data_IF_521460689992
#
_entry.id   IF_521460689992
#
_cell.length_a   1.000
_cell.length_b   1.000
_cell.length_c   1.000
_cell.angle_alpha   90.00
_cell.angle_beta   90.00
_cell.angle_gamma   90.00
#
_symmetry.space_group_name_H-M   'P 1'
#
loop_
_entity.id
_entity.type
_entity.pdbx_description
1 polymer ?
#
# COMPACT_ATOMS: atom_id res chain seq x y z
N UNK A 1 40.17 9.09 28.35
CA UNK A 1 39.48 7.80 28.50
C UNK A 1 37.88 8.06 28.10
N UNK A 2 37.57 8.33 29.79
CA UNK A 2 36.02 8.53 30.01
C UNK A 2 35.27 9.32 29.22
N UNK A 3 36.19 10.60 28.79
CA UNK A 3 35.56 11.88 28.49
C UNK A 3 35.59 11.11 26.30
N UNK A 4 36.19 10.21 25.61
CA UNK A 4 36.05 9.69 24.63
C UNK A 4 35.26 8.50 24.04
N UNK A 5 34.59 8.24 25.68
CA UNK A 5 33.35 7.26 25.87
C UNK A 5 32.55 7.81 25.83
N UNK A 6 32.12 8.70 26.77
CA UNK A 6 31.24 9.39 26.48
C UNK A 6 30.98 9.91 25.27
N UNK A 7 31.58 10.58 24.07
CA UNK A 7 31.36 10.84 23.00
C UNK A 7 30.96 9.77 22.24
N UNK A 8 31.65 8.92 22.11
CA UNK A 8 30.86 8.05 21.47
C UNK A 8 29.96 7.43 21.56
N UNK A 9 29.40 7.14 22.67
CA UNK A 9 28.31 6.87 23.21
C UNK A 9 26.72 8.07 22.53
N UNK A 10 27.22 9.37 22.62
CA UNK A 10 26.79 10.33 21.91
C UNK A 10 26.49 9.87 20.26
N UNK A 11 26.97 9.83 19.90
CA UNK A 11 27.35 9.89 18.51
C UNK A 11 26.25 8.78 18.27
N UNK A 12 26.99 7.60 18.96
CA UNK A 12 25.85 6.30 18.81
C UNK A 12 24.52 6.22 19.25
N UNK A 13 24.14 7.46 20.03
CA UNK A 13 22.60 7.29 20.54
C UNK A 13 22.18 8.56 19.33
N UNK A 14 23.00 9.44 18.68
CA UNK A 14 22.39 10.27 17.55
C UNK A 14 21.82 9.12 16.23
N UNK A 15 22.93 8.71 16.58
CA UNK A 15 22.88 7.70 14.94
C UNK A 15 21.65 6.72 15.29
N UNK A 16 21.25 6.37 16.54
CA UNK A 16 20.39 5.67 16.70
C UNK A 16 19.09 5.90 16.68
N UNK A 17 18.64 7.12 16.55
CA UNK A 17 17.62 8.16 16.96
C UNK A 17 17.55 8.41 15.45
N UNK A 18 18.23 8.91 14.92
CA UNK A 18 18.31 8.98 13.23
C UNK A 18 17.48 8.01 12.48
N UNK A 19 18.06 6.49 13.23
CA UNK A 19 17.56 5.66 12.02
C UNK A 19 16.53 5.11 13.02
N UNK A 20 15.78 5.36 14.08
CA UNK A 20 14.17 4.94 14.23
C UNK A 20 13.54 5.99 13.54
N UNK A 21 14.23 7.62 12.97
CA UNK A 21 12.87 7.74 12.79
C UNK A 21 12.77 7.58 11.31
N UNK A 22 14.03 7.03 10.54
CA UNK A 22 13.96 6.84 9.54
C UNK A 22 13.19 5.60 9.01
N UNK A 23 13.17 4.70 9.77
CA UNK A 23 12.52 3.71 10.22
C UNK A 23 11.18 3.96 10.21
N UNK A 24 10.65 4.55 11.44
CA UNK A 24 9.13 5.44 11.40
C UNK A 24 8.19 5.73 10.22
N UNK A 25 9.35 7.16 9.52
CA UNK A 25 9.08 7.47 7.94
C UNK A 25 8.42 6.04 7.43
N UNK A 26 9.43 5.66 7.29
CA UNK A 26 9.08 4.09 6.02
C UNK A 26 7.80 3.93 6.33
N UNK A 27 7.59 3.50 7.73
CA UNK A 27 6.70 2.79 7.96
C UNK A 27 4.96 3.70 7.99
N UNK A 28 5.13 4.67 7.78
CA UNK A 28 3.94 5.78 7.85
C UNK A 28 4.27 5.88 6.45
N UNK A 29 5.10 5.77 5.27
CA UNK A 29 4.94 5.95 3.94
C UNK A 29 4.05 4.66 3.60
N UNK A 30 4.29 3.62 3.90
CA UNK A 30 3.94 2.02 3.85
C UNK A 30 2.65 2.26 4.10
N UNK A 31 2.27 2.76 5.02
CA UNK A 31 0.90 2.81 5.61
C UNK A 31 0.19 3.47 4.79
N UNK A 32 0.17 4.60 4.05
CA UNK A 32 -0.40 5.69 3.14
C UNK A 32 -0.11 5.20 2.48
N UNK A 33 0.62 4.52 1.53
CA UNK A 33 0.47 3.72 0.00
C UNK A 33 -0.16 2.32 0.23
N UNK A 34 -0.11 1.72 0.95
CA UNK A 34 -1.17 0.93 1.29
C UNK A 34 -2.81 1.45 1.09
N UNK A 35 -2.94 2.50 2.11
CA UNK A 35 -4.42 3.05 2.62
C UNK A 35 -5.26 3.32 0.70
N UNK A 36 -4.18 3.99 -0.30
CA UNK A 36 -3.94 4.57 -1.04
C UNK A 36 -4.63 3.78 -2.41
N UNK A 37 -3.98 2.41 -2.52
CA UNK A 37 -4.26 1.35 -2.90
C UNK A 37 -5.26 0.76 -2.61
N UNK A 38 -5.51 0.84 -1.12
CA UNK A 38 -6.85 -0.09 -1.19
C UNK A 38 -7.88 0.55 -1.28
N UNK A 39 -8.21 2.17 -1.19
CA UNK A 39 -9.28 2.72 -1.40
C UNK A 39 -8.96 3.13 -3.01
N UNK A 40 -8.46 3.20 -4.06
CA UNK A 40 -8.28 3.17 -5.45
C UNK A 40 -9.14 1.86 -6.00
N UNK A 41 -8.32 0.75 -5.25
CA UNK A 41 -9.65 -0.59 -5.07
C UNK A 41 -10.98 -1.04 -5.12
N UNK A 42 -10.96 -0.15 -4.06
CA UNK A 42 -12.44 -0.13 -3.44
C UNK A 42 -13.38 0.59 -4.52
N UNK A 43 -13.00 1.84 -5.00
CA UNK A 43 -13.41 2.37 -5.91
C UNK A 43 -13.59 1.82 -7.29
N UNK A 44 -13.17 1.21 -8.00
CA UNK A 44 -12.74 0.02 -9.26
C UNK A 44 -13.90 -0.88 -8.59
N UNK A 45 -13.88 -1.67 -7.61
CA UNK A 45 -14.97 -2.40 -7.56
C UNK A 45 -16.43 -2.01 -7.43
N UNK A 46 -16.50 -1.17 -6.49
CA UNK A 46 -17.54 -0.29 -6.24
C UNK A 46 -17.87 0.37 -7.81
N UNK A 47 -17.66 0.99 -8.83
CA UNK A 47 -18.13 1.21 -10.16
C UNK A 47 -17.77 -0.30 -10.99
N UNK A 48 -17.28 -0.98 -11.32
CA UNK A 48 -17.64 -2.30 -11.60
C UNK A 48 -18.89 -3.28 -11.50
N UNK A 49 -18.94 -3.66 -9.92
CA UNK A 49 -19.61 -4.54 -9.71
C UNK A 49 -21.17 -3.99 -8.53
N UNK A 50 -20.82 -2.05 -8.79
CA UNK A 50 -22.11 -1.65 -8.10
C UNK A 50 -22.20 -2.14 -6.56
N UNK A 51 -20.85 -2.18 -5.97
CA UNK A 51 -20.51 -2.32 -4.56
C UNK A 51 -20.71 -0.93 -4.01
N UNK A 52 -21.39 -1.27 -2.17
CA UNK A 52 -21.10 -0.25 -1.45
C UNK A 52 -19.43 -0.20 -1.51
N UNK A 53 -19.01 1.02 -0.37
CA UNK A 53 -17.34 0.60 -0.13
C UNK A 53 -17.31 -0.18 1.04
N UNK A 54 -18.40 -0.53 1.62
CA UNK A 54 -18.22 -1.57 2.87
C UNK A 54 -18.33 -3.21 2.22
N UNK A 55 -18.98 -3.46 1.31
CA UNK A 55 -19.42 -4.58 0.18
C UNK A 55 -17.67 -4.39 -0.70
N UNK A 56 -17.27 -3.88 -0.66
CA UNK A 56 -15.92 -3.77 -1.57
C UNK A 56 -14.69 -4.21 -0.84
N UNK A 57 -14.74 -3.03 0.40
CA UNK A 57 -13.64 -3.72 0.95
C UNK A 57 -13.53 -4.70 1.18
N UNK A 58 -14.73 -5.50 1.74
CA UNK A 58 -15.02 -7.10 2.33
C UNK A 58 -14.23 -8.26 0.70
N UNK A 59 -14.97 -7.64 0.10
CA UNK A 59 -14.15 -8.62 -0.96
C UNK A 59 -13.03 -8.79 -1.60
N UNK A 60 -12.48 -7.23 -1.33
CA UNK A 60 -11.14 -7.34 -0.92
C UNK A 60 -9.97 -8.32 -0.30
N UNK A 61 -10.99 -8.47 1.09
CA UNK A 61 -10.47 -8.83 1.96
C UNK A 61 -10.67 -10.40 2.06
N UNK A 62 -11.61 -10.80 1.82
CA UNK A 62 -12.08 -12.22 1.31
C UNK A 62 -10.93 -12.29 0.59
N UNK A 63 -10.59 -11.91 -0.74
CA UNK A 63 -9.96 -12.49 -2.06
C UNK A 63 -8.62 -12.48 -1.42
N UNK A 64 -8.27 -11.53 -0.39
CA UNK A 64 -6.71 -11.55 0.04
C UNK A 64 -6.36 -13.13 0.69
N UNK A 65 -7.52 -13.16 1.74
CA UNK A 65 -7.22 -14.08 2.11
C UNK A 65 -7.41 -15.39 1.77
N UNK A 66 -8.29 -15.72 0.80
CA UNK A 66 -8.23 -17.40 -0.04
C UNK A 66 -6.87 -17.19 -1.10
N UNK A 67 -6.58 -15.86 -1.65
CA UNK A 67 -5.20 -16.16 -1.93
C UNK A 67 -4.02 -16.26 -1.48
N UNK A 68 -4.47 -16.10 -0.13
CA UNK A 68 -2.88 -15.79 0.78
C UNK A 68 -2.08 -14.50 0.68
N UNK A 69 -2.90 -13.44 -0.11
CA UNK A 69 -2.04 -12.53 -0.51
C UNK A 69 -1.96 -11.22 0.50
N UNK A 70 -1.47 -10.08 0.56
CA UNK A 70 -1.71 -9.17 1.35
C UNK A 70 -2.57 -8.43 1.05
N UNK A 71 -3.22 -7.84 1.60
CA UNK A 71 -4.76 -6.74 1.14
C UNK A 71 -3.69 -5.37 0.17
N UNK A 72 -2.73 -5.18 0.71
CA UNK A 72 -1.86 -3.96 0.12
C UNK A 72 -1.67 -4.20 -1.56
N UNK A 73 -0.86 -5.43 -1.55
CA UNK A 73 -0.59 -6.06 -3.25
C UNK A 73 -1.83 -6.73 -4.01
N UNK A 74 -2.72 -7.15 -3.45
CA UNK A 74 -4.09 -7.62 -3.72
C UNK A 74 -4.78 -6.06 -4.19
N UNK A 75 -4.73 -5.39 -3.77
CA UNK A 75 -5.41 -4.13 -3.70
C UNK A 75 -4.89 -3.39 -5.47
N UNK A 76 -2.94 -3.36 -5.24
CA UNK A 76 -2.64 -2.76 -6.38
C UNK A 76 -3.17 -3.87 -8.06
N UNK A 77 -3.01 -5.11 -7.58
CA UNK A 77 -3.18 -5.77 -8.84
C UNK A 77 -4.92 -5.48 -9.33
N UNK A 78 -5.83 -5.37 -8.89
CA UNK A 78 -7.08 -4.92 -9.11
C UNK A 78 -6.74 -3.91 -9.62
N UNK A 79 -6.21 -3.02 -9.36
CA UNK A 79 -6.10 -1.60 -9.70
C UNK A 79 -5.49 -1.58 -11.12
N UNK A 80 -4.01 -2.06 -11.04
CA UNK A 80 -3.19 -2.46 -12.36
C UNK A 80 -4.17 -2.95 -13.70
N UNK A 81 -5.07 -4.22 -13.52
CA UNK A 81 -5.97 -4.76 -14.08
C UNK A 81 -6.90 -4.11 -14.55
N UNK A 82 -7.44 -3.13 -13.62
CA UNK A 82 -8.57 -2.14 -14.15
C UNK A 82 -8.24 -1.15 -15.47
N UNK A 83 -7.10 -1.01 -15.07
CA UNK A 83 -6.47 0.51 -15.71
C UNK A 83 -6.01 -0.50 -17.33
N UNK A 84 -5.48 -1.55 -16.96
CA UNK A 84 -4.98 -2.56 -17.98
C UNK A 84 -6.60 -2.88 -19.25
N UNK A 85 -7.10 -3.43 -18.34
CA UNK A 85 -8.49 -3.67 -18.92
C UNK A 85 -9.04 -2.09 -19.54
N UNK A 86 -8.82 -1.03 -19.37
CA UNK A 86 -9.27 -0.19 -20.11
C UNK A 86 -8.53 0.62 -20.59
N UNK A 87 -7.45 0.62 -21.17
CA UNK A 87 -6.56 0.82 -21.94
C UNK A 87 -6.99 -0.08 -23.16
N UNK A 88 -6.75 -1.47 -22.83
CA UNK A 88 -7.51 -2.63 -23.85
C UNK A 88 -8.73 -2.22 -24.71
N UNK A 89 -9.68 -1.86 -24.28
CA UNK A 89 -10.98 -1.41 -24.28
C UNK A 89 -11.13 -0.17 -25.28
N UNK A 90 -10.30 0.76 -25.03
CA UNK A 90 -10.14 2.18 -25.98
C UNK A 90 -9.44 1.81 -27.00
N UNK A 91 -8.47 0.52 -27.04
CA UNK A 91 -8.02 0.05 -28.31
C UNK A 91 -8.58 -0.61 -28.98
N UNK A 92 -9.59 -1.23 -28.78
CA UNK A 92 -10.44 -2.24 -29.24
C UNK A 92 -11.74 -1.76 -29.72
N UNK A 93 -12.08 -0.37 -29.60
CA UNK A 93 -13.46 0.20 -30.13
C UNK A 93 -14.43 0.11 -28.78
N UNK A 94 -13.83 0.18 -28.08
CA UNK A 94 -14.38 0.11 -26.39
C UNK A 94 -15.60 -0.97 -26.41
N UNK A 95 -15.67 -1.50 -25.54
CA UNK A 95 -16.15 -2.71 -25.08
C UNK A 95 -16.81 -3.42 -25.17
N UNK A 96 -16.40 -4.30 -26.18
CA UNK A 96 -17.02 -5.43 -26.71
C UNK A 96 -16.47 -6.95 -25.93
#
# INVERSE_FOLDING_TARGET
MLHASAQEQRGADVQAGIEALERENAQLRTALESRVAIEQAKGVLMERFALTPDAAFNLLRRAARDNRESLHKLAALVTASSSTAASIEKLTGGGR
#
